data_IF_862958129271
#
_entry.id   IF_862958129271
#
_cell.length_a   1.000
_cell.length_b   1.000
_cell.length_c   1.000
_cell.angle_alpha   90.00
_cell.angle_beta   90.00
_cell.angle_gamma   90.00
#
_symmetry.space_group_name_H-M   'P 1'
#
loop_
_entity.id
_entity.type
_entity.pdbx_description
1 polymer ?
#
# COMPACT_ATOMS: atom_id res chain seq x y z
N UNK A 1 0.05 -32.42 -40.55
CA UNK A 1 0.89 -31.98 -39.59
C UNK A 1 -0.82 -31.05 -38.94
N UNK A 2 -1.27 -31.18 -37.92
CA UNK A 2 -2.35 -30.83 -37.77
C UNK A 2 -1.62 -28.96 -36.50
N UNK A 3 -2.31 -28.52 -36.17
CA UNK A 3 -2.01 -27.52 -35.38
C UNK A 3 -3.17 -27.29 -34.05
N UNK A 4 -2.04 -28.28 -32.91
CA UNK A 4 -2.74 -28.10 -31.66
C UNK A 4 -3.02 -26.97 -30.93
N UNK A 5 -4.35 -26.60 -30.72
CA UNK A 5 -5.28 -25.05 -30.17
C UNK A 5 -4.37 -25.68 -28.81
N UNK A 6 -3.43 -24.62 -28.74
CA UNK A 6 -3.30 -24.29 -27.00
C UNK A 6 -4.18 -23.56 -26.37
N UNK A 7 -5.04 -24.18 -25.47
CA UNK A 7 -5.80 -23.55 -24.73
C UNK A 7 -4.93 -23.18 -23.34
N UNK A 8 -4.40 -22.02 -23.33
CA UNK A 8 -3.80 -21.51 -22.13
C UNK A 8 -5.07 -20.86 -21.95
N UNK A 9 -5.33 -21.50 -20.08
CA UNK A 9 -6.23 -20.49 -19.65
C UNK A 9 -6.41 -19.09 -19.28
N UNK A 10 -6.85 -19.02 -19.86
CA UNK A 10 -7.97 -17.44 -19.43
C UNK A 10 -7.24 -16.85 -18.36
N UNK A 11 -6.29 -15.67 -17.99
CA UNK A 11 -5.43 -14.98 -16.51
C UNK A 11 -7.02 -14.73 -16.11
N UNK A 12 -8.09 -14.88 -15.76
CA UNK A 12 -8.86 -14.52 -14.75
C UNK A 12 -8.39 -12.95 -14.35
N UNK A 13 -9.47 -12.14 -14.63
CA UNK A 13 -9.09 -10.60 -14.23
C UNK A 13 -9.61 -10.66 -12.79
N UNK A 14 -8.41 -10.07 -11.97
CA UNK A 14 -8.43 -10.14 -10.89
C UNK A 14 -9.54 -9.35 -10.25
N UNK A 15 -10.31 -9.11 -9.72
CA UNK A 15 -11.49 -8.23 -9.32
C UNK A 15 -10.51 -7.10 -8.18
N UNK A 16 -10.26 -6.18 -9.24
CA UNK A 16 -9.74 -4.34 -8.08
C UNK A 16 -11.00 -3.54 -8.20
N UNK A 17 -11.15 -3.34 -7.07
CA UNK A 17 -11.69 -2.29 -6.41
C UNK A 17 -10.77 -1.10 -6.23
N UNK A 18 -10.67 -0.02 -7.08
CA UNK A 18 -10.00 1.49 -7.23
C UNK A 18 -10.65 2.49 -7.08
N UNK A 19 -10.42 3.58 -6.16
CA UNK A 19 -11.14 4.90 -5.83
C UNK A 19 -12.12 4.61 -4.57
N UNK A 20 -11.67 4.88 -3.38
CA UNK A 20 -12.37 4.40 -2.37
C UNK A 20 -13.80 5.73 -2.21
N UNK A 21 -14.42 5.43 -1.65
CA UNK A 21 -15.13 7.11 -1.49
C UNK A 21 -14.31 7.85 0.01
N UNK A 22 -14.58 9.55 -0.65
CA UNK A 22 -14.27 10.28 0.71
C UNK A 22 -15.32 9.69 2.01
N UNK A 23 -16.89 9.22 2.08
CA UNK A 23 -17.32 9.07 3.18
C UNK A 23 -17.11 7.68 3.60
N UNK A 24 -16.53 7.17 3.40
CA UNK A 24 -16.33 5.30 3.41
C UNK A 24 -14.79 5.38 3.89
N UNK A 25 -13.84 5.86 3.73
CA UNK A 25 -12.33 6.14 4.36
C UNK A 25 -12.86 7.02 5.77
N UNK A 26 -13.55 7.84 5.70
CA UNK A 26 -13.62 8.50 7.45
C UNK A 26 -14.21 7.35 8.34
N UNK A 27 -14.81 6.27 7.81
CA UNK A 27 -15.41 5.33 9.09
C UNK A 27 -14.47 4.53 9.01
N UNK A 28 -12.93 4.53 8.49
CA UNK A 28 -12.08 3.58 8.90
C UNK A 28 -10.63 4.18 9.40
N UNK A 29 -10.50 5.22 9.10
CA UNK A 29 -9.14 6.27 8.71
C UNK A 29 -9.57 7.33 9.57
N UNK A 30 -8.55 7.49 10.17
CA UNK A 30 -8.52 9.17 11.19
C UNK A 30 -8.29 10.24 10.27
N UNK A 31 -8.87 11.26 11.07
CA UNK A 31 -8.71 12.37 10.25
C UNK A 31 -7.41 12.46 9.60
N UNK A 32 -6.35 12.60 10.39
CA UNK A 32 -4.74 12.51 9.47
C UNK A 32 -4.95 11.42 8.62
N UNK A 33 -5.26 10.48 8.50
CA UNK A 33 -4.84 9.37 7.58
C UNK A 33 -5.41 9.68 6.69
N UNK A 34 -7.16 10.36 6.31
CA UNK A 34 -8.23 10.99 5.35
C UNK A 34 -7.64 11.79 4.64
N UNK A 35 -6.29 12.62 5.72
CA UNK A 35 -6.06 13.85 4.37
C UNK A 35 -4.56 13.63 3.85
N UNK A 36 -4.07 12.18 4.79
CA UNK A 36 -2.79 12.06 3.70
C UNK A 36 -3.19 11.29 2.75
N UNK A 37 -4.06 10.33 2.39
CA UNK A 37 -4.15 9.90 1.40
C UNK A 37 -4.77 11.09 0.25
N UNK A 38 -4.04 10.57 -0.63
CA UNK A 38 -4.29 11.49 -2.18
C UNK A 38 -5.33 11.05 -2.80
N UNK A 39 -5.94 12.30 -3.43
CA UNK A 39 -7.38 12.64 -3.87
C UNK A 39 -7.49 12.42 -5.63
N UNK A 40 -8.07 11.76 -5.85
CA UNK A 40 -8.02 11.43 -7.18
C UNK A 40 -9.33 11.93 -7.88
N UNK A 41 -9.75 12.82 -8.87
CA UNK A 41 -10.82 12.63 -9.75
C UNK A 41 -11.37 11.96 -10.72
N UNK A 42 -12.43 11.45 -10.24
CA UNK A 42 -12.69 10.30 -11.42
C UNK A 42 -14.40 10.47 -11.93
N UNK A 43 -14.41 10.52 -12.94
CA UNK A 43 -15.78 11.05 -13.64
C UNK A 43 -16.69 12.60 -12.71
N UNK A 44 -15.76 13.37 -12.67
CA UNK A 44 -16.06 14.83 -12.06
C UNK A 44 -16.48 14.75 -10.20
N UNK A 45 -16.13 13.76 -9.60
CA UNK A 45 -16.29 12.92 -8.03
C UNK A 45 -14.45 13.10 -7.82
N UNK A 46 -15.14 13.81 -6.36
CA UNK A 46 -13.41 13.96 -5.87
C UNK A 46 -13.45 12.41 -5.07
N UNK A 47 -12.61 11.26 -5.26
CA UNK A 47 -12.25 10.42 -4.53
C UNK A 47 -11.12 9.85 -3.82
N UNK A 48 -11.11 8.62 -2.96
CA UNK A 48 -9.55 8.83 -2.38
C UNK A 48 -8.82 7.37 -2.83
N UNK A 49 -7.46 7.99 -3.02
CA UNK A 49 -6.80 6.62 -4.05
C UNK A 49 -6.44 5.69 -3.69
N UNK A 50 -7.34 5.10 -2.88
CA UNK A 50 -7.12 3.55 -2.38
C UNK A 50 -7.42 2.69 -3.54
N UNK A 51 -7.01 1.42 -3.94
CA UNK A 51 -7.04 0.20 -4.55
C UNK A 51 -7.25 -0.95 -3.63
N UNK A 52 -8.29 -1.86 -3.76
CA UNK A 52 -7.95 -3.38 -3.27
C UNK A 52 -7.79 -4.56 -4.62
N UNK A 53 -7.03 -5.23 -4.17
CA UNK A 53 -6.76 -6.67 -4.91
C UNK A 53 -7.08 -7.55 -3.96
N UNK A 54 -8.44 -8.53 -4.97
CA UNK A 54 -8.57 -9.64 -4.05
C UNK A 54 -7.86 -10.79 -4.85
N UNK A 55 -6.84 -11.72 -4.37
CA UNK A 55 -5.75 -12.49 -5.38
C UNK A 55 -6.80 -13.96 -5.42
N UNK A 56 -6.93 -14.38 -6.49
CA UNK A 56 -7.90 -15.19 -7.03
C UNK A 56 -7.20 -16.29 -6.58
N UNK A 57 -6.00 -16.48 -6.05
CA UNK A 57 -4.78 -17.61 -5.84
C UNK A 57 -5.03 -18.58 -4.44
N UNK A 58 -6.08 -18.30 -3.72
CA UNK A 58 -6.54 -19.46 -2.65
C UNK A 58 -5.29 -19.35 -1.50
N UNK A 59 -4.51 -18.26 -1.26
CA UNK A 59 -3.52 -18.40 -0.45
C UNK A 59 -3.68 -17.33 0.53
N UNK A 60 -2.93 -16.95 1.39
CA UNK A 60 -2.76 -16.53 2.88
C UNK A 60 -2.97 -15.06 3.07
N UNK A 61 -3.47 -14.11 1.71
CA UNK A 61 -3.58 -13.24 1.30
C UNK A 61 -5.02 -12.86 1.01
N UNK A 62 -6.41 -12.66 1.79
CA UNK A 62 -7.63 -12.20 1.16
C UNK A 62 -7.68 -10.84 0.71
N UNK A 63 -7.02 -9.92 0.80
CA UNK A 63 -7.03 -8.88 0.51
C UNK A 63 -5.78 -8.13 0.13
N UNK A 64 -5.00 -7.32 -0.75
CA UNK A 64 -4.23 -6.46 -0.60
C UNK A 64 -4.77 -5.05 -0.86
N UNK A 65 -4.53 -4.31 0.32
CA UNK A 65 -5.17 -2.82 -0.07
C UNK A 65 -3.77 -2.19 -0.02
N UNK A 66 -4.24 -0.93 -1.26
CA UNK A 66 -2.81 -0.25 -1.48
C UNK A 66 -3.53 1.59 -1.19
N UNK A 67 -2.78 2.01 -0.57
CA UNK A 67 -3.01 3.26 -0.35
C UNK A 67 -1.95 4.14 -1.29
N UNK A 68 -2.31 5.18 -1.72
CA UNK A 68 -1.30 6.26 -2.58
C UNK A 68 -1.70 7.62 -1.53
N UNK A 69 -0.57 7.87 -1.26
CA UNK A 69 -0.56 9.10 0.06
C UNK A 69 0.51 10.22 -0.30
N UNK A 70 -0.20 11.33 -0.02
CA UNK A 70 0.91 12.85 -0.25
C UNK A 70 2.25 12.86 0.43
N UNK A 71 2.68 13.58 -0.57
CA UNK A 71 4.09 14.31 0.04
C UNK A 71 4.47 14.38 1.01
N UNK A 72 3.84 15.24 1.55
CA UNK A 72 3.90 15.23 3.15
C UNK A 72 3.13 14.41 4.39
N UNK A 73 2.67 13.65 3.89
CA UNK A 73 2.05 12.24 4.93
C UNK A 73 3.15 11.56 5.04
N UNK A 74 4.26 11.35 4.12
CA UNK A 74 5.34 10.43 3.87
C UNK A 74 6.46 10.98 4.80
N UNK A 75 6.58 11.81 5.14
CA UNK A 75 7.85 12.35 6.28
C UNK A 75 7.20 12.00 7.51
N UNK A 76 5.66 12.21 7.73
CA UNK A 76 5.00 11.89 9.14
C UNK A 76 4.81 10.41 9.23
N UNK A 77 4.64 9.49 8.27
CA UNK A 77 3.89 8.34 8.11
C UNK A 77 5.68 7.39 8.50
N UNK A 78 6.12 7.55 7.67
CA UNK A 78 7.77 7.13 7.53
C UNK A 78 8.40 6.76 9.41
N UNK A 79 8.29 8.20 9.54
CA UNK A 79 8.64 8.32 11.17
C UNK A 79 7.82 7.41 12.04
N UNK A 80 6.45 7.99 12.06
CA UNK A 80 5.82 6.97 12.93
C UNK A 80 6.00 5.82 12.59
N UNK A 81 5.96 5.05 11.75
CA UNK A 81 5.58 3.57 11.50
C UNK A 81 7.44 2.63 11.56
N UNK A 82 7.86 3.30 11.21
CA UNK A 82 9.36 2.84 10.84
C UNK A 82 10.29 3.31 11.81
N UNK A 83 9.69 5.04 12.38
CA UNK A 83 11.34 5.76 13.27
C UNK A 83 11.93 6.14 12.29
N UNK A 84 11.70 6.54 10.67
CA UNK A 84 12.91 6.70 9.63
C UNK A 84 12.30 7.86 8.93
N UNK A 85 13.54 8.87 8.86
CA UNK A 85 13.44 9.96 8.19
C UNK A 85 13.70 9.06 6.58
N UNK A 86 12.61 10.11 5.67
CA UNK A 86 12.96 10.08 4.67
C UNK A 86 13.17 11.01 3.44
N UNK A 87 13.94 10.53 2.98
CA UNK A 87 14.36 12.47 1.95
C UNK A 87 14.62 11.55 0.45
N UNK A 88 14.41 12.30 -0.53
CA UNK A 88 14.80 12.63 -1.74
C UNK A 88 15.75 13.82 -2.04
N UNK A 89 16.62 13.08 -2.50
CA UNK A 89 17.66 14.41 -3.22
C UNK A 89 18.51 13.93 -4.44
N UNK A 90 18.29 14.87 -5.28
CA UNK A 90 19.44 14.43 -6.38
C UNK A 90 19.11 12.98 -6.86
N UNK A 91 17.86 12.11 -7.14
CA UNK A 91 17.13 11.11 -7.48
C UNK A 91 17.90 9.97 -6.64
N UNK A 92 18.29 10.27 -5.39
CA UNK A 92 19.30 9.50 -4.06
C UNK A 92 18.16 9.43 -2.83
N UNK A 93 17.67 8.33 -2.51
CA UNK A 93 16.62 8.07 -1.82
C UNK A 93 17.74 8.43 -0.28
N UNK A 94 17.50 8.89 0.63
CA UNK A 94 17.41 8.45 1.87
C UNK A 94 16.91 8.08 3.00
N UNK A 95 17.31 7.11 3.43
CA UNK A 95 16.39 6.41 4.65
C UNK A 95 17.35 6.57 5.88
N UNK A 96 17.15 7.73 6.81
CA UNK A 96 18.02 7.47 8.07
C UNK A 96 16.93 6.92 9.35
N UNK A 97 17.44 6.15 9.39
CA UNK A 97 17.18 5.18 10.95
C UNK A 97 17.17 6.05 12.50
N UNK A 98 16.74 5.93 13.54
CA UNK A 98 16.34 6.99 14.35
C UNK A 98 18.30 6.39 14.89
N UNK A 99 18.61 5.11 14.87
CA UNK A 99 20.16 4.70 15.67
C UNK A 99 20.81 5.41 15.08
N UNK A 100 20.49 6.28 13.79
CA UNK A 100 22.15 7.04 12.97
C UNK A 100 22.38 6.28 11.49
N UNK A 101 21.91 4.71 11.50
CA UNK A 101 21.93 4.12 10.18
C UNK A 101 21.49 5.45 9.00
N UNK A 102 22.43 5.30 8.00
CA UNK A 102 21.59 5.54 6.71
C UNK A 102 22.44 4.86 5.66
N UNK A 103 20.68 4.48 5.03
CA UNK A 103 20.39 4.21 3.98
C UNK A 103 20.55 4.63 2.69
N UNK A 104 21.20 4.64 1.67
CA UNK A 104 21.11 5.72 0.45
C UNK A 104 20.98 4.49 -0.90
N UNK A 105 20.51 4.78 -1.55
CA UNK A 105 19.64 4.14 -2.81
C UNK A 105 19.31 5.06 -3.70
N UNK A 106 19.92 4.92 -5.42
CA UNK A 106 19.85 5.08 -6.36
C UNK A 106 18.57 3.88 -7.46
N UNK A 107 18.33 3.37 -6.13
CA UNK A 107 17.27 2.37 -6.97
C UNK A 107 15.98 3.15 -6.65
N UNK A 108 15.14 3.05 -7.71
CA UNK A 108 13.71 3.69 -8.03
C UNK A 108 12.38 3.07 -6.68
N UNK A 109 12.80 2.20 -6.04
CA UNK A 109 12.55 1.59 -4.98
C UNK A 109 12.78 1.34 -3.94
N UNK A 110 11.90 1.74 -3.11
CA UNK A 110 12.67 1.33 -1.30
C UNK A 110 11.70 0.47 -0.59
N UNK A 111 11.60 -0.71 -0.06
CA UNK A 111 10.42 -1.36 0.70
C UNK A 111 10.94 -1.28 2.22
N UNK A 112 10.17 -0.42 3.29
CA UNK A 112 10.37 -0.41 4.54
C UNK A 112 9.53 -1.87 5.45
N UNK A 113 9.81 -2.64 6.20
CA UNK A 113 8.96 -3.48 6.60
C UNK A 113 9.28 -3.57 8.18
N UNK A 114 8.24 -4.54 9.19
CA UNK A 114 8.67 -4.49 10.38
C UNK A 114 7.96 -3.56 11.23
N UNK A 115 7.09 -3.28 11.26
CA UNK A 115 6.22 -1.91 12.09
C UNK A 115 5.32 -3.16 13.24
N UNK A 116 5.55 -2.46 14.48
CA UNK A 116 4.76 -3.14 15.81
C UNK A 116 3.43 -2.70 15.57
N UNK A 117 2.75 -3.83 16.24
CA UNK A 117 1.63 -3.43 16.24
C UNK A 117 0.96 -2.58 17.18
N UNK A 118 1.14 -2.41 18.13
CA UNK A 118 1.02 -1.25 18.70
C UNK A 118 0.72 0.07 17.71
N UNK A 119 1.50 0.40 17.18
CA UNK A 119 2.28 1.11 16.19
C UNK A 119 1.14 1.44 14.89
N UNK A 120 1.09 0.30 14.04
CA UNK A 120 -0.02 -0.18 13.50
C UNK A 120 -1.45 0.27 13.56
N UNK A 121 -1.92 0.41 14.45
CA UNK A 121 -3.20 0.86 15.27
C UNK A 121 -3.27 1.87 15.48
N UNK A 122 -2.21 2.57 16.45
CA UNK A 122 -2.30 4.21 16.21
C UNK A 122 -2.53 4.65 14.75
N UNK A 123 -1.59 4.25 14.05
CA UNK A 123 -1.65 5.10 12.45
C UNK A 123 -2.67 4.68 11.92
N UNK A 124 -3.52 3.31 11.58
CA UNK A 124 -4.38 3.46 10.69
C UNK A 124 -5.43 3.24 11.68
N UNK A 125 -5.82 3.38 12.69
CA UNK A 125 -6.91 2.82 13.47
C UNK A 125 -7.17 1.35 13.77
N UNK A 126 -8.27 0.77 14.47
CA UNK A 126 -8.76 -0.54 15.66
C UNK A 126 -9.12 -1.46 14.35
N UNK A 127 -9.60 -0.87 13.07
CA UNK A 127 -10.45 -1.18 12.24
C UNK A 127 -9.49 -2.38 11.20
N UNK A 128 -8.10 -1.05 10.68
CA UNK A 128 -7.02 -2.22 10.18
C UNK A 128 -6.35 -2.72 10.77
N UNK A 129 -5.74 -2.74 11.84
CA UNK A 129 -5.42 -3.62 12.67
C UNK A 129 -6.03 -4.90 13.17
N UNK A 130 -7.41 -5.10 13.21
CA UNK A 130 -8.18 -6.01 13.10
C UNK A 130 -8.02 -6.96 12.14
N UNK A 131 -8.30 -6.23 11.05
CA UNK A 131 -7.76 -6.73 10.06
C UNK A 131 -6.75 -7.33 9.64
N UNK A 132 -5.59 -6.71 9.75
CA UNK A 132 -4.37 -7.31 10.08
C UNK A 132 -4.02 -8.51 10.74
N UNK A 133 -4.58 -8.26 11.92
CA UNK A 133 -4.17 -9.25 12.85
C UNK A 133 -4.85 -10.77 12.65
N UNK A 134 -6.19 -10.88 12.09
CA UNK A 134 -6.86 -11.83 11.64
C UNK A 134 -6.54 -12.60 10.67
N UNK A 135 -5.64 -11.75 9.34
CA UNK A 135 -5.66 -12.46 8.44
C UNK A 135 -4.69 -13.71 8.50
N UNK A 136 -4.83 -14.75 7.47
CA UNK A 136 -4.22 -15.72 7.52
C UNK A 136 -2.39 -15.87 7.51
N UNK A 137 -2.03 -14.81 6.56
CA UNK A 137 -0.50 -14.75 6.99
C UNK A 137 -0.30 -14.26 8.04
N UNK A 138 -0.50 -13.10 8.89
CA UNK A 138 -0.09 -12.66 10.68
C UNK A 138 -0.07 -14.03 11.06
N UNK A 139 -1.89 -14.82 11.52
CA UNK A 139 -1.37 -15.61 12.13
C UNK A 139 -0.63 -16.96 11.57
N UNK A 140 0.28 -16.97 10.48
CA UNK A 140 1.25 -18.04 10.05
C UNK A 140 2.62 -17.09 10.99
N UNK A 141 2.59 -15.90 10.66
CA UNK A 141 3.68 -15.31 11.23
C UNK A 141 4.26 -15.17 12.35
N UNK A 142 2.81 -14.94 13.44
CA UNK A 142 3.23 -15.05 14.75
C UNK A 142 3.03 -16.88 15.36
N UNK A 143 2.66 -17.69 14.67
CA UNK A 143 2.80 -19.09 14.67
C UNK A 143 4.31 -19.49 14.49
N UNK A 144 5.00 -19.32 13.72
CA UNK A 144 6.08 -19.49 13.28
C UNK A 144 7.18 -18.97 13.77
N UNK A 145 7.17 -18.16 14.20
CA UNK A 145 7.90 -17.63 15.19
C UNK A 145 9.51 -16.40 14.47
N UNK A 146 10.02 -15.46 15.46
CA UNK A 146 11.02 -14.84 14.59
C UNK A 146 12.06 -15.80 13.75
N UNK A 147 11.76 -16.57 13.03
CA UNK A 147 12.51 -17.72 12.52
C UNK A 147 12.43 -17.58 10.86
N UNK A 148 11.12 -16.97 10.82
CA UNK A 148 11.13 -16.63 9.19
C UNK A 148 11.79 -15.11 8.79
N UNK A 149 12.78 -14.99 7.77
CA UNK A 149 13.32 -14.03 7.26
C UNK A 149 11.91 -12.98 6.95
N UNK A 150 12.05 -11.87 7.79
CA UNK A 150 11.33 -11.30 6.99
C UNK A 150 10.22 -10.58 5.88
N UNK A 151 9.71 -11.74 5.17
CA UNK A 151 9.20 -11.61 4.15
C UNK A 151 7.33 -11.17 4.14
N UNK A 152 7.21 -11.81 5.27
CA UNK A 152 5.64 -11.70 5.63
C UNK A 152 4.98 -11.06 6.23
N UNK A 153 5.92 -9.46 6.30
CA UNK A 153 5.20 -8.27 7.10
C UNK A 153 3.57 -7.81 6.70
N UNK A 154 3.04 -7.80 7.45
CA UNK A 154 1.39 -7.18 6.88
C UNK A 154 1.28 -6.01 6.07
N UNK A 155 2.29 -5.53 6.55
CA UNK A 155 2.28 -3.59 6.60
C UNK A 155 3.18 -3.29 5.81
N UNK A 156 3.60 -2.84 4.45
CA UNK A 156 5.10 -3.03 3.39
C UNK A 156 4.41 -1.45 3.46
N UNK A 157 5.72 -0.52 3.35
CA UNK A 157 5.76 0.50 2.50
C UNK A 157 6.56 0.90 1.90
N UNK A 158 6.04 1.11 0.29
CA UNK A 158 7.19 0.95 -0.58
C UNK A 158 7.15 2.40 -1.23
N UNK A 159 8.11 3.02 -0.89
CA UNK A 159 9.13 4.25 -1.68
C UNK A 159 9.03 4.24 -2.85
N UNK A 160 8.92 5.55 -3.88
CA UNK A 160 9.00 5.05 -5.28
C UNK A 160 8.98 6.72 -6.18
N UNK A 161 9.98 6.58 -6.77
CA UNK A 161 10.24 7.84 -7.64
C UNK A 161 9.77 8.02 -8.83
N UNK A 162 8.50 8.91 -8.66
CA UNK A 162 7.37 8.88 -9.85
C UNK A 162 8.04 9.11 -11.46
N UNK A 163 9.08 9.80 -11.22
CA UNK A 163 9.96 10.58 -12.72
C UNK A 163 10.59 9.30 -13.32
N UNK A 164 10.11 7.86 -12.97
CA UNK A 164 10.29 6.51 -13.73
C UNK A 164 8.86 5.83 -13.88
N UNK A 165 8.29 6.75 -15.52
CA UNK A 165 7.25 6.48 -16.08
C UNK A 165 7.19 4.57 -16.38
N UNK A 166 7.99 3.52 -16.02
CA UNK A 166 8.36 2.55 -16.85
C UNK A 166 7.51 1.30 -15.57
N UNK A 167 7.35 1.02 -14.03
CA UNK A 167 6.92 0.37 -13.66
C UNK A 167 5.16 -0.32 -13.32
N UNK A 168 4.87 -1.02 -13.79
CA UNK A 168 3.89 -2.09 -14.08
C UNK A 168 3.21 -1.62 -12.42
N UNK A 169 2.81 -0.72 -12.05
CA UNK A 169 2.13 -1.02 -10.85
C UNK A 169 0.86 -0.37 -11.38
N UNK A 170 -0.09 -1.26 -11.49
CA UNK A 170 -1.70 -1.49 -12.23
C UNK A 170 -2.38 -0.13 -12.43
N UNK A 171 -2.18 0.47 -13.32
CA UNK A 171 -2.94 1.33 -13.66
C UNK A 171 -3.66 2.64 -12.74
N UNK A 172 -2.57 3.28 -12.63
CA UNK A 172 -2.83 4.93 -11.66
C UNK A 172 -2.61 5.61 -12.89
N UNK A 173 -3.53 6.44 -13.71
CA UNK A 173 -2.75 7.30 -14.43
C UNK A 173 -2.66 8.30 -14.31
N UNK A 174 -0.99 8.94 -15.47
CA UNK A 174 -0.19 9.98 -15.40
C UNK A 174 -0.72 11.10 -15.12
N UNK A 175 -0.48 11.83 -14.08
CA UNK A 175 -0.94 13.15 -14.09
C UNK A 175 -0.12 14.08 -14.51
N UNK A 176 -0.04 14.56 -16.01
CA UNK A 176 0.49 15.02 -16.64
C UNK A 176 0.87 16.82 -15.98
N UNK A 177 2.11 17.40 -15.56
CA UNK A 177 2.58 18.42 -15.55
C UNK A 177 3.60 18.95 -15.05
N UNK A 178 4.68 19.21 -14.72
CA UNK A 178 5.32 20.02 -13.90
C UNK A 178 6.73 19.51 -13.18
N UNK A 179 7.55 19.17 -13.20
CA UNK A 179 9.56 19.26 -12.92
C UNK A 179 9.31 19.16 -11.66
N UNK A 180 8.29 18.52 -10.63
CA UNK A 180 8.78 18.74 -9.05
C UNK A 180 8.60 16.72 -9.12
N UNK A 181 9.44 16.01 -8.31
CA UNK A 181 9.64 14.74 -7.99
C UNK A 181 8.29 14.42 -7.72
N UNK A 182 7.23 14.10 -7.53
CA UNK A 182 5.95 13.29 -6.82
C UNK A 182 6.70 11.99 -6.66
N UNK A 183 6.38 12.00 -5.07
CA UNK A 183 6.77 10.84 -4.36
C UNK A 183 4.71 10.08 -4.78
N UNK A 184 5.30 9.02 -5.23
CA UNK A 184 4.49 7.75 -5.65
C UNK A 184 4.67 6.46 -4.52
N UNK A 185 4.28 6.61 -3.13
CA UNK A 185 4.31 5.98 -2.05
C UNK A 185 2.93 5.11 -1.50
N UNK A 186 3.29 3.87 -2.12
CA UNK A 186 2.25 3.29 -1.91
C UNK A 186 2.01 2.39 -0.61
N UNK A 187 1.20 2.42 0.49
CA UNK A 187 1.23 1.89 1.84
C UNK A 187 0.17 0.31 1.12
N UNK A 188 0.93 -0.75 1.28
CA UNK A 188 0.44 -2.26 1.12
C UNK A 188 0.40 -2.86 2.77
N UNK A 189 -0.81 -3.30 2.49
CA UNK A 189 -2.17 -3.80 3.72
C UNK A 189 -2.47 -4.82 3.04
N UNK A 190 -1.41 -5.22 3.83
CA UNK A 190 -2.67 -7.00 3.70
C UNK A 190 -3.30 -7.23 4.89
N UNK A 191 -4.93 -7.73 4.32
CA UNK A 191 -5.98 -7.75 5.42
C UNK A 191 -7.17 -8.64 5.10
N UNK A 192 -7.64 -9.51 6.20
CA UNK A 192 -9.15 -10.05 5.79
C UNK A 192 -10.03 -9.29 5.72
N UNK A 193 -10.83 -9.87 4.88
CA UNK A 193 -11.98 -9.19 4.04
C UNK A 193 -13.11 -8.84 4.64
N UNK A 194 -13.24 -10.06 5.47
CA UNK A 194 -14.27 -9.93 6.35
C UNK A 194 -15.04 -8.71 7.27
N UNK A 195 -13.82 -8.38 8.02
CA UNK A 195 -13.41 -7.42 8.19
C UNK A 195 -13.49 -5.32 7.77
N UNK A 196 -13.16 -5.77 6.62
CA UNK A 196 -12.99 -4.75 5.87
C UNK A 196 -14.56 -4.42 5.15
N UNK A 197 -15.40 -3.81 5.38
CA UNK A 197 -17.00 -3.75 4.79
C UNK A 197 -16.50 -3.02 3.49
N UNK A 198 -15.93 -3.70 2.44
CA UNK A 198 -16.05 -3.68 1.24
C UNK A 198 -16.88 -1.89 0.72
N UNK A 199 -18.41 -2.55 0.68
CA UNK A 199 -19.43 -2.21 0.62
C UNK A 199 -19.25 -0.39 1.21
N UNK A 200 -18.69 -0.62 2.88
CA UNK A 200 -18.70 1.07 2.96
C UNK A 200 -17.42 1.78 2.89
N UNK A 201 -16.42 1.32 1.91
CA UNK A 201 -15.36 2.08 1.65
C UNK A 201 -15.67 2.56 0.43
N UNK A 202 -16.47 1.63 -0.43
CA UNK A 202 -16.92 1.56 -1.92
C UNK A 202 -17.95 2.33 -2.05
N UNK A 203 -18.62 2.47 -1.58
CA UNK A 203 -20.50 3.00 -1.59
C UNK A 203 -20.43 4.55 -1.68
N UNK A 204 -20.55 5.04 -2.48
CA UNK A 204 -21.29 6.59 -3.00
C UNK A 204 -22.91 6.72 -1.89
#
# INVERSE_FOLDING_TARGET
ISPTDSNLPTVQEQPVLQNASLQGIVKIFDAYMCNAIRRVNVDGESKAAISMIFPGWGGLVDCLMSLDVCEWGIAQLSMALFNAKVEWTEHILHVVLENGMKLTTESSEVTLKGVEDKVINKVFGSEIYHAIAECAMRRREMAEGRDLPCLLFPLTVIFIDSDITSLPIYHLAPAHNHLDTVLIDIIKIYCQVERLCIESLMTV
#
